data_IF_913653273029
#
_entry.id   IF_913653273029
#
_cell.length_a   1.000
_cell.length_b   1.000
_cell.length_c   1.000
_cell.angle_alpha   90.00
_cell.angle_beta   90.00
_cell.angle_gamma   90.00
#
_symmetry.space_group_name_H-M   'P 1'
#
loop_
_entity.id
_entity.type
_entity.pdbx_description
1 polymer ?
#
# COMPACT_ATOMS: atom_id res chain seq x y z
N UNK A 1 0.50 -9.34 -23.58
CA UNK A 1 -0.82 -9.91 -23.28
C UNK A 1 -1.84 -8.87 -23.00
N UNK A 2 -3.26 -9.61 -23.60
CA UNK A 2 -4.38 -9.18 -23.49
C UNK A 2 -4.95 -8.36 -22.12
N UNK A 3 -5.46 -7.23 -21.97
CA UNK A 3 -6.50 -5.99 -20.80
C UNK A 3 -7.01 -7.56 -19.44
N UNK A 4 -8.43 -7.89 -20.52
CA UNK A 4 -8.76 -8.81 -19.79
C UNK A 4 -7.63 -10.05 -18.79
N UNK A 5 -6.71 -10.73 -19.48
CA UNK A 5 -5.67 -11.57 -18.89
C UNK A 5 -5.11 -11.45 -17.68
N UNK A 6 -4.80 -9.55 -17.99
CA UNK A 6 -3.99 -9.00 -16.73
C UNK A 6 -5.15 -8.60 -15.26
N UNK A 7 -6.47 -8.33 -15.61
CA UNK A 7 -7.57 -8.38 -14.83
C UNK A 7 -7.26 -9.31 -13.81
N UNK A 8 -7.72 -10.94 -14.73
CA UNK A 8 -7.92 -12.05 -14.05
C UNK A 8 -6.68 -12.44 -13.28
N UNK A 9 -5.11 -12.09 -13.96
CA UNK A 9 -4.33 -12.27 -12.83
C UNK A 9 -4.05 -11.55 -11.35
N UNK A 10 -4.48 -10.51 -11.63
CA UNK A 10 -4.61 -9.74 -9.89
C UNK A 10 -5.06 -10.29 -9.07
N UNK A 11 -4.13 -10.49 -7.83
CA UNK A 11 -5.15 -10.67 -6.26
C UNK A 11 -4.16 -10.09 -5.19
N UNK A 12 -5.14 -10.05 -4.20
CA UNK A 12 -4.47 -9.36 -3.19
C UNK A 12 -3.44 -10.38 -2.37
N UNK A 13 -2.15 -9.90 -1.94
CA UNK A 13 -1.25 -10.16 -1.38
C UNK A 13 -0.81 -9.77 -0.17
N UNK A 14 -0.76 -10.48 0.59
CA UNK A 14 -0.61 -10.42 2.18
C UNK A 14 1.47 -10.60 2.08
N UNK A 15 2.02 -11.45 1.53
CA UNK A 15 3.01 -11.73 1.74
C UNK A 15 4.16 -10.79 1.17
N UNK A 16 4.74 -9.86 1.26
CA UNK A 16 5.34 -9.05 0.81
C UNK A 16 6.32 -8.40 1.51
N UNK A 17 7.67 -8.32 0.90
CA UNK A 17 8.80 -7.67 1.49
C UNK A 17 9.54 -6.54 1.11
N UNK A 18 10.57 -5.94 1.31
CA UNK A 18 11.06 -5.37 1.22
C UNK A 18 12.29 -5.03 -0.04
N UNK A 19 11.82 -6.30 -1.03
CA UNK A 19 12.74 -6.54 -1.98
C UNK A 19 12.13 -5.62 -3.55
N UNK A 20 13.09 -4.86 -3.86
CA UNK A 20 12.42 -4.19 -5.03
C UNK A 20 13.16 -4.85 -6.12
N UNK A 21 12.21 -5.05 -7.15
CA UNK A 21 12.58 -5.64 -8.08
C UNK A 21 12.74 -4.88 -9.80
N UNK A 22 11.92 -3.33 -8.98
CA UNK A 22 11.61 -1.95 -9.94
C UNK A 22 12.64 -1.18 -9.19
N UNK A 23 12.72 -0.22 -10.39
CA UNK A 23 13.10 1.54 -9.86
C UNK A 23 12.09 2.20 -8.49
N UNK A 24 12.69 2.60 -8.12
CA UNK A 24 11.74 4.16 -7.23
C UNK A 24 10.98 4.80 -8.28
N UNK A 25 11.97 5.59 -9.21
CA UNK A 25 11.01 5.58 -10.73
C UNK A 25 10.42 5.86 -11.45
N UNK A 26 10.48 4.20 -11.25
CA UNK A 26 9.59 3.44 -12.11
C UNK A 26 8.10 3.40 -11.28
N UNK A 27 8.46 2.84 -10.32
CA UNK A 27 6.97 3.22 -9.12
C UNK A 27 6.26 4.26 -9.10
N UNK A 28 7.30 5.65 -9.12
CA UNK A 28 6.83 7.11 -9.24
C UNK A 28 5.96 7.10 -10.49
N UNK A 29 6.41 6.83 -11.95
CA UNK A 29 5.88 7.23 -12.48
C UNK A 29 4.80 6.38 -13.28
N UNK A 30 3.99 5.03 -12.60
CA UNK A 30 3.25 4.25 -13.10
C UNK A 30 2.47 4.80 -11.66
N UNK A 31 2.55 5.06 -10.60
CA UNK A 31 1.20 5.77 -10.16
C UNK A 31 0.77 7.27 -10.78
N UNK A 32 1.68 7.90 -10.95
CA UNK A 32 1.25 9.34 -11.92
C UNK A 32 0.43 8.99 -12.66
N UNK A 33 0.92 8.24 -13.65
CA UNK A 33 0.24 7.66 -15.16
C UNK A 33 -1.20 7.08 -14.82
N UNK A 34 -1.17 6.40 -14.14
CA UNK A 34 -2.54 5.76 -13.21
C UNK A 34 -3.29 6.99 -12.91
N UNK A 35 -3.05 7.99 -12.21
CA UNK A 35 -3.88 8.77 -11.34
C UNK A 35 -4.43 10.29 -12.68
N UNK A 36 -2.92 10.22 -13.59
CA UNK A 36 -3.58 11.50 -14.60
C UNK A 36 -4.78 10.55 -15.80
N UNK A 37 -4.27 9.33 -15.97
CA UNK A 37 -5.23 8.63 -17.13
C UNK A 37 -6.68 7.75 -16.87
N UNK A 38 -7.20 7.58 -16.03
CA UNK A 38 -7.88 6.72 -15.52
C UNK A 38 -8.92 7.91 -15.47
N UNK A 39 -9.86 7.84 -16.00
CA UNK A 39 -11.03 8.75 -16.31
C UNK A 39 -11.68 9.10 -14.76
N UNK A 40 -12.17 10.26 -14.59
CA UNK A 40 -13.07 10.69 -14.09
C UNK A 40 -14.43 11.50 -13.94
N UNK A 41 -15.05 11.04 -13.25
CA UNK A 41 -16.62 12.03 -13.64
C UNK A 41 -16.34 13.78 -14.02
N UNK A 42 -16.77 14.00 -15.04
CA UNK A 42 -16.88 15.05 -15.77
C UNK A 42 -15.21 15.59 -15.86
N UNK A 43 -13.89 14.85 -16.13
CA UNK A 43 -12.80 15.20 -15.67
C UNK A 43 -12.49 15.47 -14.98
N UNK A 44 -13.05 15.84 -13.35
CA UNK A 44 -12.61 16.35 -12.41
C UNK A 44 -11.56 15.98 -11.71
N UNK A 45 -10.84 15.08 -11.96
CA UNK A 45 -9.45 14.61 -11.46
C UNK A 45 -9.10 15.06 -9.87
N UNK A 46 -10.12 14.77 -9.06
CA UNK A 46 -10.41 15.17 -7.99
C UNK A 46 -9.14 13.69 -7.10
N UNK A 47 -8.97 12.86 -7.88
CA UNK A 47 -8.23 11.82 -7.26
C UNK A 47 -6.60 12.46 -6.85
N UNK A 48 -6.73 12.15 -5.58
CA UNK A 48 -5.42 12.44 -5.19
C UNK A 48 -4.68 11.13 -4.63
N UNK A 49 -3.30 11.21 -4.57
CA UNK A 49 -2.09 10.09 -4.34
C UNK A 49 -1.25 10.64 -3.03
N UNK A 50 -0.84 9.91 -2.17
CA UNK A 50 0.48 10.24 -1.19
C UNK A 50 1.15 8.80 -1.24
N UNK A 51 2.50 8.51 -1.54
CA UNK A 51 3.10 7.26 -1.89
C UNK A 51 4.12 7.54 -0.88
N UNK A 52 4.38 6.70 0.49
CA UNK A 52 4.98 6.49 1.65
C UNK A 52 5.86 5.18 0.95
N UNK A 53 7.42 5.57 1.04
CA UNK A 53 8.66 4.56 0.92
C UNK A 53 9.20 4.62 1.60
N UNK A 54 9.87 3.71 2.06
CA UNK A 54 10.91 3.10 2.87
C UNK A 54 10.51 3.46 4.25
N UNK A 55 11.39 4.07 5.14
CA UNK A 55 11.13 5.16 6.74
C UNK A 55 9.68 5.63 6.95
N UNK A 56 9.21 6.43 6.11
CA UNK A 56 7.90 6.93 6.03
C UNK A 56 7.13 5.92 6.04
N UNK A 57 6.68 4.67 5.09
CA UNK A 57 5.88 3.53 4.93
C UNK A 57 6.18 3.13 6.60
N UNK A 58 7.07 2.85 6.63
CA UNK A 58 6.98 2.16 8.49
C UNK A 58 7.18 3.06 10.03
N UNK A 59 6.94 4.51 9.41
CA UNK A 59 6.29 5.29 10.18
C UNK A 59 4.93 5.29 10.62
N UNK A 60 4.10 5.14 8.95
CA UNK A 60 2.55 4.88 9.15
C UNK A 60 2.59 3.72 9.48
N UNK A 61 2.47 2.58 9.78
CA UNK A 61 2.60 1.30 10.50
C UNK A 61 2.68 1.47 11.91
N UNK A 62 3.85 1.82 12.26
CA UNK A 62 4.59 2.20 13.79
C UNK A 62 2.87 3.07 14.26
N UNK A 63 2.77 4.03 13.32
CA UNK A 63 1.40 4.92 14.34
C UNK A 63 0.34 4.31 14.12
N UNK A 64 -0.24 3.98 13.21
CA UNK A 64 -1.68 2.68 13.03
C UNK A 64 -1.69 1.77 14.18
N UNK A 65 -0.45 0.75 14.78
CA UNK A 65 -0.13 0.12 15.24
C UNK A 65 -0.91 0.58 16.79
N UNK A 66 -0.19 1.65 17.09
CA UNK A 66 -0.09 2.42 18.83
C UNK A 66 -1.67 3.15 18.62
N UNK A 67 -2.20 3.55 17.52
CA UNK A 67 -3.08 4.29 17.55
C UNK A 67 -4.82 3.31 17.66
N UNK A 68 -4.27 1.47 17.37
CA UNK A 68 -5.40 0.52 17.39
C UNK A 68 -4.84 -0.12 18.59
N UNK A 69 -3.94 -0.03 19.13
CA UNK A 69 -3.54 -0.02 20.92
C UNK A 69 -4.51 0.43 21.71
N UNK A 70 -4.50 1.38 21.80
CA UNK A 70 -5.47 2.70 22.57
C UNK A 70 -6.77 2.09 22.91
N UNK A 71 -7.61 1.41 21.69
CA UNK A 71 -8.81 1.08 21.67
C UNK A 71 -9.07 -0.32 21.62
N UNK A 72 -7.89 -1.08 21.54
CA UNK A 72 -8.42 -2.77 21.64
C UNK A 72 -8.02 -3.39 22.82
N UNK A 73 -8.97 -4.42 22.84
CA UNK A 73 -8.58 -5.34 24.30
C UNK A 73 -7.27 -5.79 24.52
N UNK A 74 -7.08 -5.55 25.56
CA UNK A 74 -4.92 -5.86 26.04
C UNK A 74 -5.02 -7.63 25.39
N UNK A 75 -6.15 -8.36 25.71
CA UNK A 75 -6.02 -9.49 25.17
C UNK A 75 -5.83 -10.16 23.69
N UNK A 76 -4.90 -10.90 23.41
CA UNK A 76 -4.79 -11.17 22.32
C UNK A 76 -4.48 -10.03 21.09
N UNK A 77 -4.06 -8.91 22.02
CA UNK A 77 -3.74 -7.87 20.77
C UNK A 77 -1.73 -8.30 19.80
N UNK A 78 -1.05 -9.17 20.61
CA UNK A 78 -0.19 -9.86 19.79
C UNK A 78 -0.25 -10.40 18.07
N UNK A 79 -1.79 -10.70 17.91
CA UNK A 79 -2.19 -10.88 17.05
C UNK A 79 -2.83 -9.77 15.75
N UNK A 80 -2.84 -8.49 16.20
CA UNK A 80 -2.98 -7.39 15.51
C UNK A 80 -1.58 -7.02 15.47
N UNK A 81 -0.14 -6.98 16.03
CA UNK A 81 1.05 -6.29 16.20
C UNK A 81 1.73 -7.41 15.03
N UNK A 82 1.34 -8.66 15.00
CA UNK A 82 1.83 -9.73 14.00
C UNK A 82 1.17 -9.16 12.75
N UNK A 83 0.05 -8.77 12.50
CA UNK A 83 -0.74 -8.23 10.87
C UNK A 83 0.03 -7.18 11.00
N UNK A 84 0.58 -5.91 11.82
CA UNK A 84 1.17 -4.90 11.18
C UNK A 84 1.60 -4.92 11.01
N UNK A 85 3.42 -6.00 11.21
CA UNK A 85 4.26 -6.35 10.94
C UNK A 85 4.64 -6.60 9.39
N UNK A 86 3.54 -7.38 9.25
CA UNK A 86 3.21 -7.99 8.15
C UNK A 86 2.90 -6.96 6.38
N UNK A 87 2.19 -6.18 6.91
CA UNK A 87 2.43 -4.95 6.11
C UNK A 87 3.51 -4.24 6.12
N UNK A 88 3.93 -3.58 7.37
CA UNK A 88 5.70 -2.73 7.42
C UNK A 88 6.50 -3.75 6.68
N UNK A 89 6.56 -4.90 6.80
CA UNK A 89 7.59 -5.58 5.96
C UNK A 89 7.50 -5.27 4.72
N UNK A 90 6.60 -4.33 3.82
CA UNK A 90 6.54 -4.17 2.40
C UNK A 90 7.81 -2.65 2.42
N UNK A 91 8.39 -2.91 1.16
CA UNK A 91 8.97 -1.69 0.51
C UNK A 91 8.59 -0.23 0.62
N UNK A 92 7.39 -0.16 0.95
CA UNK A 92 6.68 1.39 1.11
C UNK A 92 4.94 0.95 1.22
#
# INVERSE_FOLDING_TARGET
MKYVDMMKKRRSRYDINNKLTVSEDTIKELFKDAVIYTPSAFNSQSSRILVLLQGKHEELWDLITEEIRKVAPKEGFERTVNKMNSFKAGYG
#
